data_IF_672215617200
#
_entry.id   IF_672215617200
#
_cell.length_a   1.000
_cell.length_b   1.000
_cell.length_c   1.000
_cell.angle_alpha   90.00
_cell.angle_beta   90.00
_cell.angle_gamma   90.00
#
_symmetry.space_group_name_H-M   'P 1'
#
loop_
_entity.id
_entity.type
_entity.pdbx_description
1 polymer ?
#
# COMPACT_ATOMS: atom_id res chain seq x y z
N UNK A 1 -0.72 -5.43 13.86
CA UNK A 1 0.23 -4.13 13.69
C UNK A 1 1.80 -4.54 14.36
N UNK A 2 3.05 -4.94 13.37
CA UNK A 2 4.20 -4.95 14.11
C UNK A 2 5.03 -3.37 14.55
N UNK A 3 4.43 -2.86 15.81
CA UNK A 3 5.11 -1.63 16.33
C UNK A 3 6.33 -1.05 16.07
N UNK A 4 6.80 -2.01 16.33
CA UNK A 4 8.62 -1.90 16.11
C UNK A 4 9.02 -1.53 14.82
N UNK A 5 8.42 -2.47 13.94
CA UNK A 5 8.78 -2.12 12.59
C UNK A 5 8.41 -1.18 11.79
N UNK A 6 7.16 -0.57 12.31
CA UNK A 6 6.38 0.57 11.96
C UNK A 6 7.45 1.44 12.41
N UNK A 7 7.71 1.89 13.37
CA UNK A 7 8.55 3.09 14.38
C UNK A 7 9.87 2.92 13.10
N UNK A 8 10.50 1.71 12.83
CA UNK A 8 12.05 1.83 12.86
C UNK A 8 11.98 2.87 11.59
N UNK A 9 11.48 2.55 10.51
CA UNK A 9 11.07 3.11 9.21
C UNK A 9 10.43 4.61 9.35
N UNK A 10 9.55 4.86 10.24
CA UNK A 10 8.70 6.01 10.22
C UNK A 10 9.44 7.64 10.37
N UNK A 11 9.42 8.30 9.48
CA UNK A 11 9.60 9.30 9.09
C UNK A 11 9.74 10.44 9.96
N UNK A 12 8.76 10.32 10.82
CA UNK A 12 8.25 11.17 11.76
C UNK A 12 8.16 11.32 13.49
N UNK A 13 8.33 12.46 13.89
CA UNK A 13 8.62 12.32 15.29
C UNK A 13 7.26 11.86 15.76
N UNK A 14 7.96 10.94 17.20
CA UNK A 14 6.57 10.76 17.57
C UNK A 14 6.30 8.93 17.49
N UNK A 15 5.41 8.42 18.18
CA UNK A 15 5.43 6.75 17.99
C UNK A 15 3.87 6.50 17.17
N UNK A 16 4.32 5.26 16.29
CA UNK A 16 3.19 4.60 15.83
C UNK A 16 2.17 4.04 16.89
N UNK A 17 1.43 4.16 17.54
CA UNK A 17 0.45 3.11 18.87
C UNK A 17 -0.56 2.26 17.84
N UNK A 18 -1.24 2.60 17.13
CA UNK A 18 -2.22 1.90 16.30
C UNK A 18 -2.13 2.04 14.76
N UNK A 19 -3.47 1.38 14.59
CA UNK A 19 -3.58 1.54 13.02
C UNK A 19 -5.65 1.83 12.86
N UNK A 20 -5.50 1.99 11.42
CA UNK A 20 -6.98 1.90 11.45
C UNK A 20 -7.66 0.68 10.83
N UNK A 21 -8.82 0.37 10.52
CA UNK A 21 -10.00 -0.81 10.44
C UNK A 21 -9.41 -1.96 9.28
N UNK A 22 -8.41 -1.36 7.87
CA UNK A 22 -7.58 -2.15 7.32
C UNK A 22 -6.30 -2.45 7.06
N UNK A 23 -6.04 -1.89 8.80
CA UNK A 23 -4.29 -1.97 9.19
C UNK A 23 -3.33 -1.59 8.12
N UNK A 24 -3.55 -0.52 7.32
CA UNK A 24 -2.91 0.30 6.35
C UNK A 24 -2.32 1.76 6.69
N UNK A 25 -2.77 2.00 7.84
CA UNK A 25 -2.77 3.70 8.27
C UNK A 25 -1.96 3.77 9.39
N UNK A 26 -0.48 4.38 9.51
CA UNK A 26 0.20 3.76 10.42
C UNK A 26 0.49 5.09 10.14
N UNK A 27 -0.09 5.85 11.42
CA UNK A 27 0.36 7.72 11.51
C UNK A 27 0.49 8.38 13.02
N UNK A 28 1.35 9.26 13.63
CA UNK A 28 1.39 9.40 14.23
C UNK A 28 0.42 10.46 15.12
N UNK A 29 0.03 10.04 16.69
CA UNK A 29 -1.22 10.62 16.94
C UNK A 29 -0.44 11.22 18.60
N UNK A 30 -1.67 12.19 18.71
CA UNK A 30 -1.30 12.93 20.24
C UNK A 30 -2.88 12.87 21.22
N UNK A 31 -2.59 12.52 22.55
CA UNK A 31 -4.07 12.50 22.73
C UNK A 31 -4.48 13.20 23.39
N UNK A 32 -6.17 13.50 23.37
CA UNK A 32 -7.04 14.48 23.96
C UNK A 32 -6.82 14.01 25.19
N UNK A 33 -7.04 15.51 26.17
CA UNK A 33 -7.50 15.51 27.79
C UNK A 33 -8.93 16.46 27.16
N UNK A 34 -9.88 15.67 28.03
CA UNK A 34 -10.85 16.33 28.47
C UNK A 34 -11.38 17.01 30.10
N UNK A 35 -12.13 17.65 30.49
CA UNK A 35 -12.27 17.77 31.98
C UNK A 35 -13.88 16.85 31.48
N UNK A 36 -14.15 17.16 33.07
CA UNK A 36 -15.31 16.18 33.53
C UNK A 36 -16.72 16.96 32.76
N UNK A 37 -16.50 18.08 32.56
CA UNK A 37 -17.44 19.09 31.50
C UNK A 37 -17.66 18.43 30.00
N UNK A 38 -16.62 17.51 29.66
CA UNK A 38 -16.23 17.37 28.47
C UNK A 38 -15.81 18.02 27.59
N UNK A 39 -15.28 19.17 27.68
CA UNK A 39 -14.52 20.30 26.92
C UNK A 39 -12.76 19.46 26.98
N UNK A 40 -12.72 20.30 25.65
CA UNK A 40 -10.94 19.80 25.28
C UNK A 40 -10.15 21.05 26.28
N UNK A 41 -9.18 20.60 27.42
CA UNK A 41 -8.28 21.55 28.47
C UNK A 41 -6.56 21.32 26.97
N UNK A 42 -6.73 19.67 26.82
CA UNK A 42 -6.04 19.68 25.61
C UNK A 42 -6.35 19.07 24.30
N UNK A 43 -6.41 19.72 22.99
CA UNK A 43 -6.66 19.57 21.69
C UNK A 43 -5.62 18.76 21.34
N UNK A 44 -5.83 17.38 20.95
CA UNK A 44 -4.95 16.29 20.40
C UNK A 44 -4.98 16.07 19.13
N UNK A 45 -4.53 14.89 18.75
CA UNK A 45 -4.58 14.86 16.84
C UNK A 45 -5.11 13.49 16.78
N UNK A 46 -6.08 13.21 16.25
CA UNK A 46 -6.53 11.86 15.70
C UNK A 46 -6.55 11.99 14.20
N UNK A 47 -6.56 11.10 13.52
CA UNK A 47 -6.31 10.43 12.34
C UNK A 47 -7.42 10.55 10.95
N UNK A 48 -7.67 10.90 10.41
CA UNK A 48 -7.92 10.60 8.94
C UNK A 48 -7.92 10.36 7.82
N UNK A 49 -8.66 9.50 6.89
CA UNK A 49 -8.02 9.02 5.70
C UNK A 49 -8.12 9.37 4.62
N UNK A 50 -7.51 9.65 3.67
CA UNK A 50 -7.69 10.38 2.58
C UNK A 50 -6.83 9.37 1.39
N UNK A 51 -7.99 8.42 0.86
CA UNK A 51 -7.41 7.51 0.23
C UNK A 51 -7.57 7.44 -1.27
N UNK A 52 -6.61 6.82 -2.10
CA UNK A 52 -6.74 6.84 -3.72
C UNK A 52 -6.13 5.52 -4.40
N UNK A 53 -5.83 4.98 -5.23
CA UNK A 53 -4.79 4.03 -5.71
C UNK A 53 -4.93 4.46 -7.10
N UNK A 54 -3.78 3.74 -7.65
CA UNK A 54 -3.35 3.70 -8.98
C UNK A 54 -3.81 2.45 -9.72
N UNK A 55 -3.93 2.93 -10.93
CA UNK A 55 -3.89 0.89 -11.62
C UNK A 55 -3.06 0.97 -12.22
N UNK A 56 -2.43 -0.04 -12.16
CA UNK A 56 -0.91 -0.43 -12.30
C UNK A 56 -0.64 -0.67 -13.69
N UNK A 57 -1.93 -1.43 -14.57
CA UNK A 57 -1.54 -1.60 -15.99
C UNK A 57 -2.26 -0.30 -16.63
N UNK A 58 -2.60 0.65 -16.46
CA UNK A 58 -3.19 1.95 -17.13
C UNK A 58 -1.26 2.68 -16.70
N UNK A 59 -0.96 2.51 -15.60
CA UNK A 59 -0.22 3.57 -15.43
C UNK A 59 1.15 3.09 -15.71
N UNK A 60 1.76 2.08 -16.44
CA UNK A 60 2.74 1.03 -16.98
C UNK A 60 2.68 1.82 -18.71
N UNK A 61 1.24 2.31 -19.05
CA UNK A 61 1.26 2.88 -20.44
C UNK A 61 0.67 4.23 -20.32
N UNK A 62 0.97 4.86 -19.02
CA UNK A 62 0.90 6.47 -19.06
C UNK A 62 1.99 6.83 -19.92
N UNK A 63 1.70 8.18 -21.10
CA UNK A 63 2.83 8.72 -21.41
C UNK A 63 3.62 9.55 -21.06
N UNK A 64 3.32 9.97 -19.44
CA UNK A 64 4.23 11.07 -18.05
C UNK A 64 3.32 9.81 -16.48
N UNK A 65 4.76 9.39 -16.39
CA UNK A 65 4.08 8.24 -15.22
C UNK A 65 4.33 9.46 -13.78
N UNK A 66 4.93 10.43 -13.84
CA UNK A 66 5.33 11.08 -13.75
C UNK A 66 4.48 12.25 -13.09
N UNK A 67 3.78 12.68 -13.93
CA UNK A 67 2.71 13.64 -14.52
C UNK A 67 1.66 12.68 -13.63
N UNK A 68 1.27 11.91 -13.94
CA UNK A 68 0.01 11.37 -13.40
C UNK A 68 0.46 11.21 -12.13
N UNK A 69 1.19 10.91 -11.16
CA UNK A 69 1.75 10.75 -9.61
C UNK A 69 1.50 12.39 -9.29
N UNK A 70 1.65 13.12 -9.73
CA UNK A 70 2.06 15.08 -9.49
C UNK A 70 0.16 14.54 -9.46
N UNK A 71 -0.54 15.21 -10.46
CA UNK A 71 -2.11 14.85 -10.55
C UNK A 71 -2.58 14.77 -9.69
N UNK A 72 -2.46 12.95 -9.03
CA UNK A 72 -2.81 12.09 -8.22
C UNK A 72 -2.87 12.90 -6.86
N UNK A 73 -1.36 13.48 -6.31
CA UNK A 73 -1.01 13.84 -5.31
C UNK A 73 -1.85 14.74 -5.26
N UNK A 74 -1.94 16.07 -6.29
CA UNK A 74 -2.97 17.49 -6.26
C UNK A 74 -4.21 17.14 -5.45
N UNK A 75 -5.05 16.39 -6.02
CA UNK A 75 -5.91 15.74 -6.08
C UNK A 75 -6.43 14.81 -4.80
N UNK A 76 -5.59 14.36 -4.21
CA UNK A 76 -5.75 13.89 -2.83
C UNK A 76 -5.45 15.19 -2.24
N UNK A 77 -4.37 15.79 -2.35
CA UNK A 77 -4.20 17.00 -1.55
C UNK A 77 -5.55 17.69 -1.38
N UNK A 78 -6.46 18.48 -2.53
CA UNK A 78 -7.42 18.84 -2.29
C UNK A 78 -8.81 18.48 -1.85
N UNK A 79 -9.03 16.98 -0.97
CA UNK A 79 -9.54 16.51 -0.55
C UNK A 79 -9.11 16.33 0.87
N UNK A 80 -7.71 16.64 1.43
CA UNK A 80 -7.67 16.73 2.89
C UNK A 80 -7.54 18.15 3.03
N UNK A 81 -7.13 18.64 2.23
CA UNK A 81 -7.05 20.15 2.33
C UNK A 81 -9.05 20.46 2.40
N UNK A 82 -9.80 20.17 1.75
CA UNK A 82 -11.34 20.33 2.14
C UNK A 82 -12.07 20.09 3.07
N UNK A 83 -12.14 18.74 3.77
CA UNK A 83 -12.45 18.08 4.59
C UNK A 83 -12.30 18.58 5.76
N UNK A 84 -13.56 18.54 6.38
CA UNK A 84 -13.56 19.57 7.87
C UNK A 84 -14.49 18.75 8.76
N UNK A 85 -13.92 17.78 9.32
CA UNK A 85 -15.16 17.20 10.45
C UNK A 85 -15.61 17.73 11.91
N UNK A 86 -15.99 18.91 11.74
CA UNK A 86 -16.53 19.29 13.09
C UNK A 86 -17.13 18.77 14.27
N UNK A 87 -17.61 17.48 13.99
CA UNK A 87 -18.30 16.61 14.78
C UNK A 87 -17.46 16.11 15.99
N UNK A 88 -15.73 15.84 14.80
CA UNK A 88 -15.11 15.34 15.60
C UNK A 88 -13.79 16.32 16.09
N UNK A 89 -13.49 17.23 16.67
CA UNK A 89 -12.22 18.32 16.69
C UNK A 89 -10.98 17.59 16.58
N UNK A 90 -10.80 16.40 16.92
CA UNK A 90 -9.28 16.32 17.04
C UNK A 90 -9.05 15.41 15.41
N UNK A 91 -9.78 15.00 14.90
CA UNK A 91 -9.52 14.81 13.79
C UNK A 91 -9.28 15.65 12.44
N UNK A 92 -10.40 16.76 13.13
CA UNK A 92 -10.32 18.36 12.06
C UNK A 92 -8.51 18.71 12.15
N UNK A 93 -8.52 18.76 13.24
CA UNK A 93 -7.01 19.54 13.81
C UNK A 93 -6.15 18.55 13.51
N UNK A 94 -6.13 16.87 13.74
CA UNK A 94 -4.70 16.08 12.91
C UNK A 94 -5.03 16.00 11.43
N UNK A 95 -5.87 16.29 10.61
CA UNK A 95 -5.84 16.39 9.43
C UNK A 95 -5.39 17.81 8.77
N UNK A 96 -5.44 19.04 10.09
CA UNK A 96 -5.30 20.49 9.25
C UNK A 96 -3.94 20.86 9.66
N UNK A 97 -3.59 20.02 9.92
CA UNK A 97 -1.54 20.12 10.99
C UNK A 97 -1.10 19.43 9.98
N UNK A 98 -1.42 18.16 10.01
CA UNK A 98 -0.42 17.07 9.22
C UNK A 98 -0.51 17.01 7.43
N UNK A 99 -1.81 17.38 6.77
CA UNK A 99 -2.00 17.10 5.73
C UNK A 99 -1.97 15.66 5.00
N UNK A 100 -2.40 14.66 5.56
CA UNK A 100 -2.25 13.40 5.23
C UNK A 100 -3.39 12.64 4.13
N UNK A 101 -2.43 12.14 3.16
CA UNK A 101 -3.03 11.49 2.27
C UNK A 101 -2.36 10.12 2.02
N UNK A 102 -2.99 8.90 1.56
CA UNK A 102 -2.69 7.48 1.56
C UNK A 102 -3.18 6.78 -0.11
N UNK A 103 -1.63 7.20 -1.03
CA UNK A 103 -1.99 6.85 -2.64
C UNK A 103 -1.13 5.51 -2.43
N UNK A 104 -2.03 4.41 -2.80
CA UNK A 104 -1.91 2.74 -3.43
C UNK A 104 -2.09 2.43 -4.69
N UNK A 105 -1.87 1.43 -4.58
CA UNK A 105 -1.84 0.68 -6.23
C UNK A 105 -2.99 -0.52 -6.00
N UNK A 106 -3.41 -0.83 -7.54
CA UNK A 106 -4.61 -2.25 -7.29
C UNK A 106 -3.97 -2.67 -9.07
N UNK A 107 -4.55 -3.97 -9.07
CA UNK A 107 -4.05 -4.37 -10.05
C UNK A 107 -2.92 -4.89 -10.92
N UNK A 108 -1.62 -4.85 -9.59
CA UNK A 108 -0.69 -5.49 -9.71
C UNK A 108 -0.61 -7.16 -10.41
N UNK A 109 -1.39 -8.11 -10.05
CA UNK A 109 -1.48 -9.37 -10.42
C UNK A 109 -1.86 -9.58 -11.63
N UNK A 110 -2.81 -8.18 -12.07
CA UNK A 110 -3.77 -8.25 -13.38
C UNK A 110 -2.55 -7.59 -14.40
N UNK A 111 -1.58 -6.52 -14.42
CA UNK A 111 -0.72 -6.26 -15.00
C UNK A 111 0.28 -7.62 -15.34
N UNK A 112 1.23 -7.95 -14.16
CA UNK A 112 1.78 -9.18 -13.93
C UNK A 112 2.11 -10.47 -15.46
N UNK A 113 0.48 -10.85 -14.88
CA UNK A 113 0.13 -12.08 -15.41
C UNK A 113 -0.23 -11.16 -17.10
N UNK A 114 -0.60 -10.22 -17.58
CA UNK A 114 -0.55 -9.86 -18.96
C UNK A 114 0.87 -9.52 -19.58
N UNK A 115 2.04 -9.48 -18.73
CA UNK A 115 3.05 -9.44 -19.26
C UNK A 115 3.38 -10.95 -18.86
N UNK A 116 3.24 -12.21 -18.60
CA UNK A 116 3.34 -13.38 -18.69
C UNK A 116 4.68 -13.22 -17.56
N UNK A 117 4.65 -13.06 -16.17
CA UNK A 117 5.22 -12.73 -15.16
C UNK A 117 4.24 -13.51 -13.48
N UNK A 118 4.70 -14.75 -13.57
CA UNK A 118 4.31 -14.81 -11.96
C UNK A 118 4.70 -14.27 -11.46
N UNK A 119 3.06 -14.25 -10.22
CA UNK A 119 3.47 -13.87 -9.08
C UNK A 119 4.57 -14.19 -8.23
N UNK A 120 4.81 -13.52 -7.63
CA UNK A 120 5.82 -13.50 -6.09
C UNK A 120 7.10 -14.63 -7.08
N UNK A 121 7.34 -14.43 -8.34
CA UNK A 121 8.64 -14.65 -8.88
C UNK A 121 9.72 -13.36 -8.53
N UNK A 122 11.09 -13.55 -8.40
CA UNK A 122 12.07 -12.36 -8.89
C UNK A 122 11.94 -11.05 -9.39
N UNK A 123 11.30 -11.43 -10.64
CA UNK A 123 10.97 -9.99 -11.50
C UNK A 123 9.83 -9.52 -11.39
N UNK A 124 8.37 -9.97 -10.25
CA UNK A 124 7.54 -9.46 -9.75
C UNK A 124 7.96 -8.98 -8.19
N UNK A 125 8.70 -9.51 -7.78
CA UNK A 125 9.41 -8.57 -6.70
C UNK A 125 10.14 -7.32 -7.07
N UNK A 126 10.92 -7.44 -7.71
CA UNK A 126 11.60 -6.26 -8.69
C UNK A 126 11.11 -4.85 -9.15
N UNK A 127 10.12 -5.99 -10.25
CA UNK A 127 9.00 -4.75 -10.44
C UNK A 127 8.13 -3.97 -9.80
N UNK A 128 7.86 -4.91 -8.05
CA UNK A 128 7.00 -4.35 -7.58
C UNK A 128 7.71 -2.97 -6.34
N UNK A 129 9.16 -3.24 -6.26
CA UNK A 129 10.25 -2.30 -5.55
C UNK A 129 9.81 -1.29 -6.78
N UNK A 130 10.85 -1.57 -7.71
CA UNK A 130 10.76 -0.54 -8.80
C UNK A 130 9.19 0.46 -8.80
N UNK A 131 8.36 0.21 -9.27
CA UNK A 131 6.85 0.26 -9.48
C UNK A 131 6.73 1.65 -7.85
N UNK A 132 6.90 0.96 -6.74
CA UNK A 132 6.59 1.79 -5.60
C UNK A 132 7.79 2.66 -4.97
N UNK A 133 9.25 2.36 -5.58
CA UNK A 133 10.05 3.42 -5.84
C UNK A 133 9.68 4.86 -6.29
N UNK A 134 9.08 4.64 -8.05
CA UNK A 134 8.71 5.59 -8.39
C UNK A 134 7.54 6.16 -8.04
N UNK A 135 6.66 5.84 -6.95
CA UNK A 135 5.03 6.65 -6.52
C UNK A 135 5.49 7.74 -5.30
N UNK A 136 6.77 6.90 -4.39
CA UNK A 136 7.67 7.62 -3.60
C UNK A 136 7.73 8.69 -3.83
N UNK A 137 8.96 8.58 -5.12
CA UNK A 137 9.81 9.95 -5.87
C UNK A 137 8.84 10.86 -6.24
N UNK A 138 7.98 10.46 -6.96
CA UNK A 138 7.25 11.57 -7.21
C UNK A 138 5.99 11.87 -6.61
N UNK A 139 5.47 11.51 -5.40
CA UNK A 139 4.84 12.07 -4.00
C UNK A 139 5.70 12.95 -3.54
N UNK A 140 6.93 12.62 -3.11
CA UNK A 140 7.96 13.52 -2.50
C UNK A 140 7.91 14.86 -3.34
N UNK A 141 8.61 14.28 -4.69
CA UNK A 141 8.45 15.84 -5.16
C UNK A 141 7.50 16.67 -5.59
N UNK A 142 6.12 16.39 -5.28
CA UNK A 142 4.78 16.81 -5.80
C UNK A 142 4.62 17.66 -4.49
N UNK A 143 4.75 16.82 -3.11
CA UNK A 143 4.58 17.61 -1.45
C UNK A 143 5.85 18.66 -1.32
N UNK A 144 6.51 18.51 -1.97
CA UNK A 144 7.91 19.44 -1.97
C UNK A 144 7.63 20.58 -2.93
N UNK A 145 7.10 20.21 -4.08
CA UNK A 145 6.60 21.66 -4.82
C UNK A 145 5.15 22.23 -4.18
N UNK A 146 4.39 21.58 -3.59
CA UNK A 146 3.10 22.28 -3.20
C UNK A 146 3.92 22.92 -1.85
N UNK A 147 4.43 22.23 -0.94
CA UNK A 147 5.43 23.01 0.14
C UNK A 147 5.90 24.54 -0.18
N UNK A 148 6.71 24.67 -1.39
CA UNK A 148 7.29 25.91 -2.00
C UNK A 148 6.48 26.95 -2.36
N UNK A 149 5.33 26.29 -3.26
CA UNK A 149 4.19 27.26 -4.37
C UNK A 149 2.87 27.66 -2.72
N UNK A 150 2.73 27.27 -1.57
CA UNK A 150 1.95 27.32 -0.72
C UNK A 150 2.84 28.21 0.63
N UNK A 151 4.29 28.06 0.62
CA UNK A 151 4.73 28.51 1.73
C UNK A 151 4.95 28.07 2.95
N UNK A 152 4.11 26.27 2.92
CA UNK A 152 3.70 26.01 4.36
C UNK A 152 4.58 24.36 4.51
N UNK A 153 4.43 24.02 5.57
CA UNK A 153 4.81 22.88 5.69
C UNK A 153 4.03 21.92 6.52
N UNK A 154 4.24 20.91 6.48
CA UNK A 154 3.10 19.77 7.81
C UNK A 154 3.76 20.17 9.18
N UNK A 155 3.54 20.13 10.11
CA UNK A 155 3.78 20.43 11.56
C UNK A 155 4.46 19.75 11.99
N UNK A 156 5.60 20.28 12.63
CA UNK A 156 6.64 19.74 13.31
C UNK A 156 7.66 19.06 11.82
N UNK A 157 7.36 19.52 10.83
CA UNK A 157 8.26 18.96 9.67
C UNK A 157 10.22 19.34 10.15
N UNK A 158 10.92 19.94 11.15
CA UNK A 158 11.90 20.17 11.29
C UNK A 158 12.61 19.11 11.91
N UNK A 159 11.52 18.36 12.69
CA UNK A 159 11.58 17.11 13.64
C UNK A 159 11.70 16.02 12.73
N UNK A 160 11.87 15.75 11.99
CA UNK A 160 11.32 14.97 10.85
C UNK A 160 12.71 14.27 10.01
N UNK A 161 12.56 12.83 9.62
CA UNK A 161 13.71 12.63 9.42
C UNK A 161 13.72 13.12 7.32
N UNK A 162 12.70 14.03 6.96
CA UNK A 162 12.91 14.70 5.64
C UNK A 162 13.53 15.52 6.20
N UNK A 163 13.29 16.51 7.18
CA UNK A 163 14.24 17.61 7.31
C UNK A 163 15.84 17.55 7.97
N UNK A 164 16.55 16.46 8.64
CA UNK A 164 17.60 16.17 8.54
C UNK A 164 18.08 15.76 7.34
N UNK A 165 17.54 14.82 6.88
CA UNK A 165 17.75 14.06 5.73
C UNK A 165 18.37 12.75 5.37
N UNK A 166 17.96 12.23 6.55
CA UNK A 166 18.20 10.96 6.68
C UNK A 166 17.05 9.63 5.68
N UNK A 167 15.71 9.99 5.87
CA UNK A 167 15.15 9.25 5.02
C UNK A 167 15.27 8.82 3.69
N UNK A 168 16.15 9.78 3.19
CA UNK A 168 16.57 9.32 1.91
C UNK A 168 18.24 8.89 1.38
N UNK A 169 19.02 8.27 2.70
CA UNK A 169 19.74 7.75 2.43
C UNK A 169 20.33 6.87 1.89
N UNK A 170 18.76 5.59 2.09
CA UNK A 170 18.86 4.48 1.48
C UNK A 170 18.53 4.62 -0.23
N UNK A 171 18.26 5.65 -0.80
CA UNK A 171 17.83 6.10 -2.07
C UNK A 171 19.05 6.70 -2.31
N UNK A 172 20.24 7.21 -1.90
CA UNK A 172 21.30 7.75 -2.60
C UNK A 172 22.52 6.32 -2.76
N UNK A 173 21.94 5.17 -2.81
CA UNK A 173 22.99 4.03 -3.16
C UNK A 173 23.06 3.74 -4.53
N UNK A 174 21.85 4.26 -5.08
CA UNK A 174 21.44 4.05 -6.60
C UNK A 174 21.31 2.18 -6.43
N UNK A 175 21.12 1.44 -5.64
CA UNK A 175 20.58 0.46 -5.94
C UNK A 175 19.20 0.28 -6.46
N UNK A 176 18.24 0.92 -6.05
CA UNK A 176 16.88 1.00 -6.81
C UNK A 176 16.63 0.93 -7.95
N UNK A 177 17.39 0.33 -9.11
CA UNK A 177 17.06 0.21 -10.32
C UNK A 177 16.97 -1.03 -11.11
N UNK A 178 16.02 -1.01 -12.45
CA UNK A 178 15.83 -2.40 -12.82
C UNK A 178 17.42 -3.01 -13.26
N UNK A 179 17.50 -4.30 -12.86
CA UNK A 179 18.33 -5.23 -12.37
C UNK A 179 17.99 -6.49 -13.70
N UNK A 180 16.72 -6.75 -13.84
CA UNK A 180 16.90 -7.84 -14.84
C UNK A 180 16.60 -7.61 -16.29
N UNK A 181 16.70 -8.15 -17.25
CA UNK A 181 16.23 -7.80 -18.52
C UNK A 181 15.12 -7.53 -18.92
N UNK A 182 14.01 -7.71 -18.09
CA UNK A 182 12.47 -7.83 -18.57
C UNK A 182 11.89 -7.07 -17.78
N UNK A 183 12.25 -6.68 -16.55
CA UNK A 183 12.05 -5.30 -16.01
C UNK A 183 12.46 -4.52 -16.46
N UNK A 184 13.68 -3.87 -16.90
CA UNK A 184 13.98 -3.11 -17.72
C UNK A 184 13.35 -3.06 -19.12
N UNK A 185 12.98 -4.14 -19.75
CA UNK A 185 12.24 -3.47 -20.63
C UNK A 185 11.04 -2.94 -20.38
N UNK A 186 10.34 -3.20 -19.18
CA UNK A 186 8.74 -3.06 -18.91
C UNK A 186 8.93 -1.56 -18.31
N UNK A 187 10.32 -1.41 -17.91
CA UNK A 187 9.82 0.75 -17.41
C UNK A 187 10.47 1.43 -18.59
N UNK A 188 10.56 0.69 -20.01
CA UNK A 188 11.68 1.50 -21.08
C UNK A 188 10.35 2.78 -21.30
N UNK A 189 11.27 3.83 -21.00
CA UNK A 189 10.83 5.34 -21.33
C UNK A 189 9.92 5.73 -20.45
N UNK A 190 10.20 5.19 -19.13
CA UNK A 190 9.48 5.51 -17.92
C UNK A 190 11.07 6.45 -16.89
N UNK A 191 11.22 7.60 -16.72
CA UNK A 191 12.35 7.95 -15.97
C UNK A 191 12.37 7.24 -14.37
N UNK A 192 13.43 6.68 -14.51
CA UNK A 192 14.16 6.63 -13.14
C UNK A 192 14.83 6.98 -12.56
N UNK A 193 14.71 7.31 -11.40
CA UNK A 193 15.40 8.54 -10.56
C UNK A 193 16.80 7.63 -10.06
N UNK A 194 18.17 8.58 -10.64
CA UNK A 194 19.34 8.05 -10.45
C UNK A 194 19.70 8.36 -8.88
N UNK A 195 21.13 8.47 -8.20
CA UNK A 195 21.22 8.46 -6.82
C UNK A 195 21.42 10.35 -7.14
N UNK A 196 21.95 10.68 -7.95
CA UNK A 196 21.94 12.22 -8.25
C UNK A 196 20.65 12.98 -8.20
N UNK A 197 19.88 12.30 -8.68
CA UNK A 197 18.42 12.83 -9.01
C UNK A 197 17.74 12.60 -7.20
N UNK A 198 18.13 12.17 -6.79
CA UNK A 198 17.24 11.49 -5.43
C UNK A 198 17.87 12.21 -4.51
N UNK A 199 19.41 12.83 -4.57
CA UNK A 199 20.40 13.95 -3.51
C UNK A 199 20.16 15.30 -3.87
N UNK A 200 19.37 15.91 -5.12
CA UNK A 200 18.97 16.73 -5.60
C UNK A 200 17.40 16.96 -4.56
N UNK A 201 16.54 15.87 -5.16
CA UNK A 201 15.16 15.89 -4.35
C UNK A 201 15.42 15.89 -2.56
N UNK A 202 16.63 15.80 -1.96
CA UNK A 202 16.76 15.50 -0.69
C UNK A 202 17.04 17.04 -0.24
N UNK A 203 18.17 17.75 -1.48
CA UNK A 203 18.61 19.48 -1.12
C UNK A 203 16.92 20.22 -1.27
N UNK A 204 16.29 19.84 -2.03
CA UNK A 204 15.25 20.82 -2.03
C UNK A 204 13.85 20.44 -0.93
N UNK A 205 14.00 19.42 -0.46
CA UNK A 205 13.39 18.90 0.70
C UNK A 205 14.30 19.57 1.74
N UNK A 206 14.88 19.40 1.92
CA UNK A 206 15.68 19.98 3.64
C UNK A 206 15.55 21.59 2.87
N UNK A 207 15.50 21.88 1.83
CA UNK A 207 15.51 23.63 1.88
C UNK A 207 13.83 24.67 1.88
N UNK A 208 13.15 23.70 1.16
CA UNK A 208 11.75 24.33 0.87
C UNK A 208 11.02 23.60 2.03
N UNK A 209 11.04 22.29 2.61
CA UNK A 209 10.04 21.27 3.10
C UNK A 209 8.67 20.80 2.24
N UNK A 210 8.34 19.38 3.10
CA UNK A 210 7.13 19.06 2.34
C UNK A 210 5.64 19.31 3.04
N UNK A 211 4.64 19.51 2.26
CA UNK A 211 3.40 19.60 2.49
C UNK A 211 2.76 18.66 3.78
N UNK A 212 3.27 17.66 2.79
CA UNK A 212 1.99 16.41 3.52
C UNK A 212 3.39 15.45 4.12
N UNK A 213 2.60 15.20 5.56
CA UNK A 213 3.44 14.44 6.96
C UNK A 213 3.89 13.07 6.30
N UNK A 214 2.29 12.13 5.50
CA UNK A 214 2.51 10.77 5.29
C UNK A 214 1.75 10.70 3.60
N UNK A 215 2.36 9.99 3.05
CA UNK A 215 1.59 10.21 1.44
C UNK A 215 1.25 8.83 0.81
N UNK A 216 1.73 7.63 1.19
CA UNK A 216 1.73 6.62 0.35
C UNK A 216 0.59 5.28 1.77
N UNK A 217 -0.01 5.10 1.70
CA UNK A 217 -0.43 3.45 2.08
C UNK A 217 -1.20 2.56 1.20
N UNK A 218 -1.27 1.38 1.35
CA UNK A 218 -1.74 0.63 0.43
C UNK A 218 -2.63 -0.41 0.61
N UNK A 219 -4.50 0.43 0.51
CA UNK A 219 -5.42 -0.35 0.70
C UNK A 219 -5.80 -1.22 0.66
N UNK A 220 -7.01 -1.99 0.78
CA UNK A 220 -7.66 -2.74 -0.08
C UNK A 220 -8.74 -1.92 -0.94
N UNK A 221 -8.94 -2.66 -2.24
CA UNK A 221 -9.97 -2.53 -3.49
C UNK A 221 -10.82 -3.13 -3.35
N UNK A 222 -11.95 -2.26 -3.06
CA UNK A 222 -13.49 -3.39 -3.04
C UNK A 222 -13.77 -3.20 -4.23
N UNK A 223 -15.48 -2.98 -4.00
CA UNK A 223 -15.85 -2.79 -5.64
C UNK A 223 -15.87 -2.09 -6.73
N UNK A 224 -14.67 -0.79 -5.95
CA UNK A 224 -14.01 0.06 -7.12
C UNK A 224 -13.13 -0.95 -8.42
N UNK A 225 -12.50 -1.75 -7.84
CA UNK A 225 -11.50 -2.79 -9.03
C UNK A 225 -12.55 -3.31 -10.48
N UNK A 226 -13.88 -3.70 -9.88
CA UNK A 226 -14.22 -4.36 -10.77
C UNK A 226 -14.69 -2.98 -11.60
N UNK A 227 -15.09 -1.86 -11.55
CA UNK A 227 -14.95 -0.74 -12.23
C UNK A 227 -13.66 -0.16 -12.95
N UNK A 228 -12.76 -0.56 -12.30
CA UNK A 228 -11.75 -0.23 -12.85
C UNK A 228 -10.87 -1.21 -13.74
N UNK A 229 -11.52 -2.19 -14.21
CA UNK A 229 -11.41 -3.54 -14.46
C UNK A 229 -10.02 -4.60 -14.44
N UNK A 230 -9.45 -4.32 -12.95
CA UNK A 230 -7.81 -5.02 -12.58
C UNK A 230 -8.21 -5.27 -10.97
N UNK A 231 -7.20 -6.66 -11.01
CA UNK A 231 -7.26 -7.03 -9.41
C UNK A 231 -7.10 -6.46 -8.27
N UNK A 232 -7.94 -6.67 -7.18
CA UNK A 232 -7.96 -5.81 -6.42
C UNK A 232 -6.65 -5.63 -5.49
N UNK A 233 -6.22 -4.64 -5.01
CA UNK A 233 -4.79 -3.94 -4.34
C UNK A 233 -3.51 -4.44 -5.18
N UNK A 234 -2.28 -4.98 -4.38
CA UNK A 234 -1.35 -5.81 -4.83
C UNK A 234 -1.21 -6.99 -4.76
N UNK A 235 -2.08 -7.41 -4.27
CA UNK A 235 -2.01 -9.41 -4.10
C UNK A 235 -2.82 -10.19 -4.93
N UNK A 236 -3.06 -11.14 -5.09
CA UNK A 236 -3.21 -12.05 -6.25
C UNK A 236 -4.66 -12.17 -6.26
N UNK A 237 -5.24 -12.66 -7.24
CA UNK A 237 -6.67 -13.05 -7.50
C UNK A 237 -7.08 -13.98 -6.17
N UNK A 238 -8.33 -13.96 -5.85
CA UNK A 238 -9.22 -15.24 -5.08
C UNK A 238 -9.39 -16.61 -6.31
N UNK A 239 -9.88 -15.78 -7.62
CA UNK A 239 -10.77 -16.94 -8.38
C UNK A 239 -10.22 -15.82 -9.73
N UNK A 240 -10.30 -16.87 -10.82
CA UNK A 240 -9.76 -16.74 -12.52
C UNK A 240 -11.19 -16.13 -12.89
N UNK A 241 -12.36 -16.37 -12.17
CA UNK A 241 -13.76 -15.92 -12.94
C UNK A 241 -14.33 -15.99 -11.21
N UNK A 242 -14.53 -14.80 -10.76
CA UNK A 242 -15.11 -14.17 -9.73
C UNK A 242 -16.62 -14.88 -10.15
N UNK A 243 -17.31 -15.76 -9.15
CA UNK A 243 -19.09 -15.70 -9.21
C UNK A 243 -19.33 -14.65 -8.21
N UNK A 244 -20.48 -13.93 -8.22
CA UNK A 244 -21.55 -12.96 -7.16
C UNK A 244 -22.75 -12.74 -7.39
N UNK A 245 -23.05 -13.27 -6.65
CA UNK A 245 -25.06 -13.08 -6.46
C UNK A 245 -25.17 -12.00 -6.22
N UNK A 246 -25.98 -11.83 -7.19
CA UNK A 246 -26.53 -10.31 -7.29
C UNK A 246 -28.36 -10.14 -7.55
N UNK A 247 -28.65 -9.74 -5.75
CA UNK A 247 -29.77 -10.13 -5.57
C UNK A 247 -31.11 -10.19 -6.47
N UNK A 248 -31.24 -9.35 -7.65
CA UNK A 248 -32.19 -9.80 -8.35
C UNK A 248 -31.71 -10.25 -9.95
N UNK A 249 -30.62 -10.61 -10.20
CA UNK A 249 -30.24 -10.78 -11.41
C UNK A 249 -29.91 -12.11 -11.59
N UNK A 250 -29.59 -12.71 -10.34
CA UNK A 250 -29.10 -13.81 -10.38
C UNK A 250 -27.85 -14.14 -10.31
N UNK A 251 -26.84 -14.59 -10.62
CA UNK A 251 -25.03 -14.74 -10.73
C UNK A 251 -24.64 -14.06 -12.06
N UNK A 252 -23.28 -13.05 -11.72
CA UNK A 252 -22.57 -12.25 -12.24
C UNK A 252 -21.22 -13.12 -12.44
N UNK A 253 -20.69 -13.20 -13.62
CA UNK A 253 -19.37 -13.76 -13.81
C UNK A 253 -18.47 -13.03 -13.94
N UNK A 254 -17.73 -12.38 -13.30
CA UNK A 254 -16.55 -11.41 -13.42
C UNK A 254 -14.99 -11.97 -13.98
N UNK A 255 -14.37 -12.38 -14.97
CA UNK A 255 -13.01 -12.69 -15.12
C UNK A 255 -12.15 -11.87 -14.96
N UNK A 256 -11.26 -12.55 -14.52
CA UNK A 256 -10.17 -11.47 -14.40
C UNK A 256 -9.33 -10.67 -15.23
N UNK A 257 -8.94 -9.30 -14.91
CA UNK A 257 -8.70 -8.78 -16.09
C UNK A 257 -7.90 -8.97 -16.86
N UNK A 258 -8.08 -9.50 -18.72
CA UNK A 258 -6.87 -9.90 -19.75
C UNK A 258 -6.58 -11.58 -19.36
N UNK A 259 -8.06 -12.31 -18.48
CA UNK A 259 -7.90 -13.54 -18.89
C UNK A 259 -7.80 -14.11 -20.38
N UNK A 260 -6.82 -14.52 -20.79
CA UNK A 260 -7.18 -15.32 -21.95
C UNK A 260 -5.93 -17.04 -21.71
N UNK A 261 -5.92 -17.70 -22.85
CA UNK A 261 -5.37 -18.98 -23.16
C UNK A 261 -3.88 -19.06 -22.47
N UNK A 262 -3.33 -17.84 -23.11
CA UNK A 262 -2.18 -17.30 -22.77
C UNK A 262 -1.55 -17.15 -21.42
N UNK A 263 -2.87 -15.88 -20.82
CA UNK A 263 -2.69 -15.52 -19.56
C UNK A 263 -2.99 -16.45 -18.40
N UNK A 264 -3.84 -17.24 -18.88
CA UNK A 264 -4.74 -18.12 -17.45
C UNK A 264 -3.10 -18.84 -16.44
N UNK A 265 -2.42 -19.48 -17.00
CA UNK A 265 -1.25 -20.10 -16.01
C UNK A 265 -0.58 -18.90 -15.26
N UNK A 266 -0.88 -17.95 -15.64
CA UNK A 266 -0.18 -16.47 -14.68
C UNK A 266 -0.77 -15.86 -13.66
N UNK A 267 -2.16 -16.23 -14.03
CA UNK A 267 -3.68 -16.09 -12.67
C UNK A 267 -3.50 -17.22 -11.52
N UNK A 268 -2.79 -17.44 -11.10
CA UNK A 268 -2.49 -18.65 -10.03
C UNK A 268 -3.41 -17.71 -8.32
N UNK A 269 -4.54 -18.69 -8.02
CA UNK A 269 -5.30 -18.36 -7.36
C UNK A 269 -4.47 -17.97 -6.04
N UNK A 270 -4.84 -17.13 -4.98
CA UNK A 270 -4.39 -16.02 -3.89
C UNK A 270 -4.51 -17.89 -2.53
N UNK A 271 -5.52 -18.54 -2.87
CA UNK A 271 -5.67 -19.84 -2.25
C UNK A 271 -4.39 -20.78 -2.69
N UNK A 272 -3.84 -20.89 -3.71
CA UNK A 272 -3.07 -21.71 -4.32
C UNK A 272 -1.24 -21.45 -4.42
N UNK A 273 -1.09 -20.43 -3.68
CA UNK A 273 -0.43 -19.71 -3.89
C UNK A 273 1.25 -20.28 -2.20
N UNK A 274 1.92 -20.49 -2.30
CA UNK A 274 2.82 -19.92 -1.31
C UNK A 274 2.51 -18.61 -0.72
N UNK A 275 2.33 -18.38 0.90
CA UNK A 275 2.01 -17.16 1.37
C UNK A 275 3.57 -16.45 0.84
N UNK A 276 4.57 -16.87 1.29
CA UNK A 276 5.80 -16.39 1.61
C UNK A 276 5.94 -15.66 0.12
N UNK A 277 5.45 -15.94 -0.76
CA UNK A 277 5.78 -15.29 -2.12
C UNK A 277 4.78 -13.75 -2.35
N UNK A 278 3.45 -14.27 -1.55
CA UNK A 278 2.56 -12.31 -0.91
C UNK A 278 3.34 -11.80 -0.65
N UNK A 279 4.25 -11.94 1.07
CA UNK A 279 4.95 -11.26 1.76
C UNK A 279 6.16 -10.69 0.78
N UNK A 280 6.93 -11.28 -0.32
CA UNK A 280 7.84 -11.10 -0.80
C UNK A 280 7.58 -9.61 -1.29
N UNK A 281 6.82 -10.14 -2.46
CA UNK A 281 6.22 -8.76 -2.97
C UNK A 281 5.49 -7.75 -2.22
N UNK A 282 4.43 -7.65 -1.05
CA UNK A 282 4.79 -6.64 -0.27
C UNK A 282 5.67 -6.46 0.67
N UNK A 283 6.68 -6.86 1.21
CA UNK A 283 7.78 -6.53 1.42
C UNK A 283 8.56 -5.50 0.45
N UNK A 284 8.87 -6.20 -0.93
CA UNK A 284 9.25 -4.86 -1.55
C UNK A 284 8.63 -3.68 -1.98
N UNK A 285 6.99 -3.43 -1.95
CA UNK A 285 6.50 -2.65 -1.95
C UNK A 285 6.47 -1.60 -0.30
N UNK A 286 7.09 -2.10 0.66
CA UNK A 286 6.61 -1.49 2.26
C UNK A 286 8.31 -0.87 2.25
N UNK A 287 9.23 -1.29 1.57
CA UNK A 287 10.38 -0.40 1.87
C UNK A 287 10.25 1.25 0.67
N UNK A 288 9.07 1.50 0.13
CA UNK A 288 8.86 2.75 -0.66
C UNK A 288 7.74 3.31 0.53
N UNK A 289 6.46 2.84 0.90
CA UNK A 289 5.34 2.93 1.55
C UNK A 289 5.44 3.54 2.71
N UNK A 290 5.14 5.12 3.33
CA UNK A 290 5.47 5.60 4.25
C UNK A 290 4.99 4.84 5.47
N UNK A 291 3.61 4.70 5.29
CA UNK A 291 3.05 4.04 5.48
C UNK A 291 2.34 2.69 6.12
N UNK A 292 1.61 1.73 5.46
CA UNK A 292 1.44 0.53 5.96
C UNK A 292 0.33 -0.06 4.42
N UNK A 293 0.02 -1.55 4.07
CA UNK A 293 -0.15 -2.11 3.32
C UNK A 293 -1.20 -2.87 3.99
N UNK A 294 -2.43 -3.20 3.41
CA UNK A 294 -3.46 -3.95 3.87
C UNK A 294 -3.07 -5.21 3.47
N UNK A 295 -2.01 -6.40 4.23
CA UNK A 295 -1.83 -7.29 3.85
C UNK A 295 -2.92 -8.89 4.16
N UNK A 296 -3.00 -9.46 3.32
CA UNK A 296 -4.14 -10.50 3.37
C UNK A 296 -3.29 -12.11 3.37
N UNK A 297 -3.44 -12.69 4.41
CA UNK A 297 -2.94 -14.17 3.99
C UNK A 297 -4.43 -15.03 3.94
N UNK A 298 -3.91 -15.87 2.55
CA UNK A 298 -5.01 -16.35 1.86
C UNK A 298 -4.80 -17.87 2.18
N UNK A 299 -5.56 -18.48 2.82
CA UNK A 299 -5.15 -19.83 3.10
C UNK A 299 -6.14 -21.03 3.00
N UNK A 300 -6.02 -22.43 2.54
CA UNK A 300 -6.86 -23.55 2.42
C UNK A 300 -6.81 -24.20 3.67
N UNK A 301 -7.96 -24.75 3.73
CA UNK A 301 -8.44 -25.65 5.06
C UNK A 301 -7.71 -26.66 5.00
N UNK A 302 -7.84 -26.95 3.84
CA UNK A 302 -6.96 -28.05 3.33
C UNK A 302 -5.94 -27.82 1.86
N UNK A 303 -4.52 -27.58 2.50
CA UNK A 303 -3.40 -27.08 1.67
C UNK A 303 -3.04 -28.57 0.58
N UNK A 304 -2.45 -27.62 -0.61
CA UNK A 304 -2.34 -28.34 -1.21
C UNK A 304 -1.34 -29.40 -1.04
N UNK A 305 -1.12 -30.66 -1.33
CA UNK A 305 0.56 -30.88 -1.24
C UNK A 305 1.71 -30.34 -1.59
N UNK A 306 2.44 -30.72 -0.94
CA UNK A 306 3.92 -30.29 -1.96
C UNK A 306 4.06 -28.34 -1.38
N UNK A 307 2.81 -27.57 -0.85
CA UNK A 307 3.17 -26.09 -1.61
C UNK A 307 4.00 -25.54 -0.19
N UNK A 308 4.20 -26.13 0.81
CA UNK A 308 4.90 -25.61 2.00
C UNK A 308 6.16 -27.68 2.56
N UNK A 309 6.84 -26.95 2.22
CA UNK A 309 8.09 -27.65 3.05
C UNK A 309 7.95 -28.60 3.93
N UNK A 310 7.74 -27.79 5.25
CA UNK A 310 7.34 -28.38 6.40
C UNK A 310 6.03 -29.06 6.40
N UNK A 311 5.13 -28.97 5.32
CA UNK A 311 3.89 -30.09 5.51
C UNK A 311 4.46 -31.48 5.16
N UNK A 312 3.45 -32.78 6.05
CA UNK A 312 3.92 -33.99 6.06
C UNK A 312 1.77 -34.29 5.39
N UNK A 313 1.18 -33.64 6.34
CA UNK A 313 -0.72 -33.43 5.93
C UNK A 313 -0.91 -32.28 5.47
N UNK A 314 -2.11 -32.37 4.75
CA UNK A 314 -2.69 -31.66 3.94
C UNK A 314 -3.85 -30.45 4.97
N UNK A 315 -4.12 -30.97 6.02
CA UNK A 315 -4.57 -29.62 7.19
C UNK A 315 -3.84 -28.47 7.63
N UNK A 316 -4.65 -27.63 7.64
CA UNK A 316 -4.37 -25.88 7.65
C UNK A 316 -3.89 -26.32 9.43
N UNK A 317 -2.97 -25.61 9.91
CA UNK A 317 -2.55 -25.55 11.29
C UNK A 317 -2.23 -23.80 11.76
N UNK A 318 -2.65 -24.07 13.05
CA UNK A 318 -2.00 -22.34 14.03
C UNK A 318 -0.62 -22.59 13.48
N UNK A 319 0.30 -23.43 13.37
CA UNK A 319 1.59 -23.17 13.64
C UNK A 319 2.56 -22.92 12.14
N UNK A 320 1.54 -23.32 11.19
CA UNK A 320 1.22 -22.43 9.76
C UNK A 320 1.39 -21.32 9.49
N UNK A 321 0.31 -21.25 10.38
CA UNK A 321 -0.02 -19.65 10.20
C UNK A 321 0.97 -18.40 10.72
N UNK A 322 1.14 -18.85 12.21
CA UNK A 322 2.77 -18.71 13.17
C UNK A 322 4.07 -18.31 12.45
N UNK A 323 4.18 -19.60 11.67
CA UNK A 323 5.33 -19.65 10.51
C UNK A 323 5.49 -18.54 9.66
N UNK A 324 4.16 -18.26 9.11
CA UNK A 324 4.07 -17.16 7.84
C UNK A 324 4.21 -15.93 8.32
N UNK A 325 3.46 -15.61 9.83
CA UNK A 325 3.48 -14.39 10.70
C UNK A 325 5.01 -14.12 10.82
N UNK A 326 5.69 -14.81 11.72
CA UNK A 326 7.29 -14.71 11.97
C UNK A 326 8.08 -14.55 10.65
N UNK A 327 7.76 -15.15 8.96
CA UNK A 327 8.21 -14.52 7.93
C UNK A 327 8.28 -13.41 7.87
N UNK A 328 6.83 -13.17 7.76
CA UNK A 328 6.20 -11.62 7.39
C UNK A 328 6.88 -10.70 8.17
N UNK A 329 6.70 -10.63 9.31
CA UNK A 329 7.64 -9.95 10.44
C UNK A 329 9.25 -9.72 10.18
N UNK A 330 9.90 -11.00 10.01
CA UNK A 330 11.28 -10.84 9.80
C UNK A 330 11.53 -10.09 8.20
N UNK A 331 10.87 -10.06 7.43
CA UNK A 331 11.01 -9.54 6.13
C UNK A 331 10.21 -8.32 5.88
N UNK A 332 10.03 -7.11 7.39
CA UNK A 332 10.07 -6.19 7.92
C UNK A 332 8.51 -5.66 7.21
N UNK A 333 7.39 -6.57 7.30
CA UNK A 333 6.27 -5.99 7.45
C UNK A 333 5.76 -5.33 8.49
N UNK A 334 4.93 -3.81 8.21
CA UNK A 334 4.62 -3.54 9.14
C UNK A 334 3.11 -3.85 10.19
N UNK A 335 2.54 -4.63 8.79
CA UNK A 335 1.20 -4.77 9.20
C UNK A 335 0.69 -6.46 8.48
N UNK A 336 -0.03 -6.80 9.28
CA UNK A 336 -1.40 -8.01 8.66
C UNK A 336 -2.73 -7.69 8.81
N UNK A 337 -3.42 -7.60 8.07
CA UNK A 337 -5.19 -7.42 7.72
C UNK A 337 -5.53 -8.36 8.06
N UNK A 338 -6.08 -9.29 7.50
CA UNK A 338 -6.46 -10.52 7.64
C UNK A 338 -6.32 -11.69 7.12
N UNK A 339 -6.60 -12.89 7.69
CA UNK A 339 -6.59 -14.38 7.51
C UNK A 339 -7.55 -14.66 6.93
N UNK A 340 -7.38 -14.78 5.58
CA UNK A 340 -8.62 -15.18 4.82
C UNK A 340 -8.87 -16.43 4.95
N UNK A 341 -9.44 -18.02 5.20
CA UNK A 341 -9.61 -19.26 5.42
C UNK A 341 -10.85 -19.37 4.59
N UNK A 342 -10.61 -20.46 3.45
CA UNK A 342 -11.34 -21.13 2.33
C UNK A 342 -11.58 -22.13 3.08
N UNK A 343 -13.06 -22.85 2.85
CA UNK A 343 -13.48 -24.20 3.29
C UNK A 343 -14.46 -24.76 1.69
N UNK A 344 -13.88 -25.88 1.65
CA UNK A 344 -14.26 -26.69 0.08
C UNK A 344 -15.75 -26.69 -0.16
N UNK A 345 -16.39 -26.22 0.88
CA UNK A 345 -17.98 -26.10 1.15
C UNK A 345 -18.18 -24.61 0.70
N UNK A 346 -17.36 -23.81 -0.09
CA UNK A 346 -17.91 -22.62 -1.05
C UNK A 346 -17.67 -21.48 0.17
N UNK A 347 -17.65 -21.75 1.62
CA UNK A 347 -17.65 -20.98 2.16
C UNK A 347 -16.24 -19.90 2.74
N UNK A 348 -16.87 -18.96 2.13
CA UNK A 348 -14.88 -17.86 2.63
C UNK A 348 -15.82 -17.33 3.99
N UNK A 349 -14.97 -17.65 5.23
CA UNK A 349 -15.05 -16.66 6.86
C UNK A 349 -14.40 -16.17 6.35
N UNK A 350 -14.74 -14.50 6.32
CA UNK A 350 -14.20 -13.38 6.24
C UNK A 350 -14.84 -12.27 7.07
N UNK A 351 -14.07 -11.63 7.77
CA UNK A 351 -14.41 -9.93 8.32
C UNK A 351 -15.06 -9.57 7.31
N UNK A 352 -16.52 -9.17 7.02
CA UNK A 352 -16.78 -8.31 6.37
C UNK A 352 -17.31 -6.79 6.74
N UNK A 353 -15.80 -6.15 7.62
CA UNK A 353 -16.14 -5.38 8.29
C UNK A 353 -15.42 -3.99 7.79
N UNK A 354 -15.16 -3.83 6.71
CA UNK A 354 -13.86 -2.69 6.58
C UNK A 354 -14.47 -1.69 5.49
N UNK A 355 -15.91 -1.68 4.90
CA UNK A 355 -16.80 -1.15 3.82
C UNK A 355 -16.07 0.52 3.89
N UNK A 356 -15.84 0.88 4.73
CA UNK A 356 -15.44 2.88 4.85
C UNK A 356 -14.22 3.18 4.76
N UNK A 357 -12.94 1.71 4.85
CA UNK A 357 -11.83 2.22 4.95
C UNK A 357 -10.92 1.73 3.53
N UNK A 358 -11.72 1.25 2.64
CA UNK A 358 -11.56 0.15 1.52
C UNK A 358 -11.36 1.68 0.36
N UNK A 359 -10.73 2.00 -0.98
CA UNK A 359 -11.13 2.52 -1.82
C UNK A 359 -12.34 1.59 -3.02
#
# INVERSE_FOLDING_TARGET
VNIDTANRSNPIDGKIIMSNLCSEILQVQEPSLLNDAQEFVHLGTDVSCNLGSTNVVNMMTSPDFGKSIRTMTRALTFVTDSSHIKAVPTIDHGNSLAHTFGLGAMGLHSYLAQQLIEYGSAESVEFTSIYFMLMNYWTLVESNNIARERGMTFHNFEKSDYANGTYFDKYLTGEFVPQSDRVKELFTGIFIPSAEDWAELRDKVKADGLYHQNRLAVAPNGSISYINDVSASIHPITQRIEERQEKKIGKIYYPAAGLSTETIPYYTSAYDMDMRKVIDVYAAATEHVDQGLSLTLFMRSDIPQGLYEWKTENKQTTRDLSILRNYAFNKGIKSIYYVRTFTDDGGEVGANQCESCVI
#
